data_IF_557865519773
#
_entry.id   IF_557865519773
#
_cell.length_a   1.000
_cell.length_b   1.000
_cell.length_c   1.000
_cell.angle_alpha   90.00
_cell.angle_beta   90.00
_cell.angle_gamma   90.00
#
_symmetry.space_group_name_H-M   'P 1'
#
loop_
_entity.id
_entity.type
_entity.pdbx_description
1 polymer ?
#
# COMPACT_ATOMS: atom_id res chain seq x y z
N UNK A 1 -1.09 11.05 -2.50
CA UNK A 1 0.39 11.94 -2.81
C UNK A 1 -0.59 13.42 -2.26
N UNK A 2 -1.43 14.20 -2.99
CA UNK A 2 -1.51 15.99 -2.77
C UNK A 2 -2.35 15.76 -0.86
N UNK A 3 -2.97 14.30 -0.65
CA UNK A 3 -3.76 14.66 0.61
C UNK A 3 -2.43 14.06 1.87
N UNK A 4 -1.98 13.02 1.88
CA UNK A 4 -0.54 12.72 2.71
C UNK A 4 0.22 13.92 2.50
N UNK A 5 0.41 14.70 1.99
CA UNK A 5 1.61 15.94 2.09
C UNK A 5 0.70 17.11 2.80
N UNK A 6 -0.48 17.27 2.88
CA UNK A 6 -1.24 18.39 3.30
C UNK A 6 -1.26 17.56 4.61
N UNK A 7 -1.60 16.49 5.22
CA UNK A 7 -1.73 16.08 6.37
C UNK A 7 -0.41 16.08 7.25
N UNK A 8 0.94 15.42 6.43
CA UNK A 8 2.07 16.10 7.01
C UNK A 8 2.36 17.38 7.56
N UNK A 9 1.64 18.55 6.19
CA UNK A 9 2.20 19.85 6.68
C UNK A 9 1.18 20.30 8.07
N UNK A 10 -0.33 19.89 8.26
CA UNK A 10 -0.82 20.20 9.34
C UNK A 10 -0.01 19.52 10.55
N UNK A 11 0.66 18.22 10.58
CA UNK A 11 1.24 17.72 11.46
C UNK A 11 2.56 18.88 12.17
N UNK A 12 2.79 19.24 11.32
CA UNK A 12 4.58 20.16 11.37
C UNK A 12 3.66 21.81 12.01
N UNK A 13 2.43 21.84 11.28
CA UNK A 13 1.96 23.49 12.02
C UNK A 13 1.77 22.79 13.76
N UNK A 14 0.54 21.79 13.60
CA UNK A 14 1.13 21.75 14.92
C UNK A 14 1.77 21.24 16.09
N UNK A 15 2.73 20.67 15.64
CA UNK A 15 3.72 20.74 16.72
C UNK A 15 4.65 21.71 16.54
N UNK A 16 4.57 22.08 15.81
CA UNK A 16 5.67 23.85 15.97
C UNK A 16 5.17 25.22 16.42
N UNK A 17 3.61 25.06 16.29
CA UNK A 17 2.97 26.44 16.77
C UNK A 17 2.77 26.46 18.23
N UNK A 18 3.07 27.15 19.18
CA UNK A 18 3.08 26.87 20.78
C UNK A 18 1.53 27.79 20.92
N UNK A 19 0.85 28.73 19.93
CA UNK A 19 -0.15 29.52 20.37
C UNK A 19 -1.52 29.24 20.32
N UNK A 20 -2.06 28.22 20.01
CA UNK A 20 -3.43 27.10 20.71
C UNK A 20 -4.41 27.59 21.82
N UNK A 21 -3.36 28.04 22.79
CA UNK A 21 -4.09 27.92 24.19
C UNK A 21 -4.28 26.39 24.59
N UNK A 22 -3.59 25.60 23.72
CA UNK A 22 -3.82 24.10 24.36
C UNK A 22 -2.59 23.46 25.54
N UNK A 23 -3.25 22.95 26.37
CA UNK A 23 -2.26 22.16 27.51
C UNK A 23 -0.99 21.54 26.75
N UNK A 24 0.02 21.43 26.98
CA UNK A 24 0.85 20.76 26.70
C UNK A 24 0.83 19.34 26.52
N UNK A 25 0.25 18.68 27.14
CA UNK A 25 -0.56 17.00 27.45
C UNK A 25 -1.53 17.22 26.19
N UNK A 26 -2.40 18.22 25.64
CA UNK A 26 -3.17 17.46 24.67
C UNK A 26 -2.62 17.60 23.38
N UNK A 27 -1.86 18.52 22.78
CA UNK A 27 -0.99 18.70 21.79
C UNK A 27 0.07 17.25 21.57
N UNK A 28 0.24 16.64 23.00
CA UNK A 28 1.49 15.60 23.18
C UNK A 28 0.37 14.47 22.14
N UNK A 29 -0.89 13.91 22.50
CA UNK A 29 -2.12 13.42 22.25
C UNK A 29 -2.44 13.20 20.73
N UNK A 30 -3.19 14.80 19.97
CA UNK A 30 -3.44 15.77 19.10
C UNK A 30 -2.05 15.28 18.00
N UNK A 31 -0.53 14.80 18.03
CA UNK A 31 0.14 14.66 17.43
C UNK A 31 0.15 13.40 16.83
N UNK A 32 0.55 12.84 18.77
CA UNK A 32 0.18 11.01 18.07
C UNK A 32 -0.72 10.93 17.34
N UNK A 33 -1.96 11.03 17.51
CA UNK A 33 -2.84 10.64 16.73
C UNK A 33 -3.10 11.34 15.18
N UNK A 34 -2.35 12.04 14.90
CA UNK A 34 -1.86 12.79 13.38
C UNK A 34 -0.88 11.76 13.12
N UNK A 35 0.30 11.34 13.61
CA UNK A 35 1.02 10.59 12.94
C UNK A 35 0.89 9.26 12.74
N UNK A 36 0.11 8.94 13.70
CA UNK A 36 -0.58 7.40 13.43
C UNK A 36 -1.40 7.14 11.95
N UNK A 37 -2.00 8.40 11.90
CA UNK A 37 -3.07 8.59 10.77
C UNK A 37 -1.97 9.05 9.58
N UNK A 38 -1.07 9.41 9.53
CA UNK A 38 0.13 9.54 8.55
C UNK A 38 0.36 8.54 7.93
N UNK A 39 0.95 7.27 9.19
CA UNK A 39 1.58 6.06 8.95
C UNK A 39 0.27 4.97 8.21
N UNK A 40 -0.41 5.14 8.62
CA UNK A 40 -1.38 4.27 8.04
C UNK A 40 -1.81 4.99 6.33
N UNK A 41 -2.21 5.97 6.28
CA UNK A 41 -2.38 6.31 5.19
C UNK A 41 -1.13 6.19 3.99
N UNK A 42 0.19 6.53 4.29
CA UNK A 42 1.30 6.24 3.87
C UNK A 42 1.42 4.47 3.39
N UNK A 43 1.53 3.41 4.92
CA UNK A 43 0.58 2.44 4.32
C UNK A 43 0.22 1.76 3.45
N UNK A 44 -1.06 1.66 3.69
CA UNK A 44 -2.44 2.11 2.42
C UNK A 44 -2.12 2.64 1.20
N UNK A 45 -1.50 3.73 1.12
CA UNK A 45 -0.30 4.26 0.06
C UNK A 45 0.22 3.25 -1.00
N UNK A 46 1.32 2.73 -0.42
CA UNK A 46 2.44 1.97 -0.75
C UNK A 46 1.93 0.85 -0.89
N UNK A 47 0.89 -0.01 -0.35
CA UNK A 47 0.04 -1.17 -0.95
C UNK A 47 -0.68 -0.78 -2.15
N UNK A 48 -0.87 0.13 -2.01
CA UNK A 48 -2.23 0.23 -3.79
C UNK A 48 -0.92 0.57 -4.77
N UNK A 49 0.56 1.22 -4.54
CA UNK A 49 1.57 1.73 -5.20
C UNK A 49 2.14 0.03 -5.74
N UNK A 50 1.98 -0.92 -5.08
CA UNK A 50 2.55 -2.24 -5.08
C UNK A 50 1.65 -2.88 -6.21
N UNK A 51 0.65 -3.11 -5.71
CA UNK A 51 -0.53 -3.36 -6.25
C UNK A 51 -0.68 -3.17 -7.53
N UNK A 52 -0.84 -1.66 -8.10
CA UNK A 52 -0.48 -1.43 -9.05
C UNK A 52 1.04 -1.80 -10.17
N UNK A 53 1.96 -1.56 -9.95
CA UNK A 53 3.25 -1.69 -10.20
C UNK A 53 3.27 -3.61 -10.57
N UNK A 54 2.51 -4.18 -9.57
CA UNK A 54 2.55 -6.11 -10.15
C UNK A 54 1.32 -5.67 -11.37
N UNK A 55 0.25 -5.35 -11.50
CA UNK A 55 -0.73 -5.15 -12.42
C UNK A 55 0.61 -4.77 -13.54
N UNK A 56 1.15 -3.83 -13.45
CA UNK A 56 1.27 -2.94 -14.92
C UNK A 56 2.92 -4.44 -15.77
N UNK A 57 2.86 -5.16 -13.97
CA UNK A 57 4.30 -6.13 -14.62
C UNK A 57 3.91 -7.08 -15.18
N UNK A 58 2.44 -7.41 -14.93
CA UNK A 58 1.88 -8.79 -15.65
C UNK A 58 1.32 -8.21 -17.04
N UNK A 59 0.81 -6.80 -17.15
CA UNK A 59 0.22 -6.54 -18.76
C UNK A 59 1.62 -6.48 -19.47
N UNK A 60 2.85 -6.40 -19.05
CA UNK A 60 4.12 -6.18 -19.81
C UNK A 60 4.26 -7.73 -20.34
N UNK A 61 3.93 -8.68 -19.63
CA UNK A 61 4.37 -10.49 -19.76
C UNK A 61 3.32 -10.21 -20.81
N UNK A 62 2.34 -10.22 -21.56
CA UNK A 62 1.64 -10.11 -23.10
C UNK A 62 0.34 -11.70 -22.61
N UNK A 63 0.26 -11.79 -21.59
CA UNK A 63 -0.48 -13.30 -20.86
C UNK A 63 -1.77 -13.21 -21.61
N UNK A 64 -2.51 -12.17 -22.13
CA UNK A 64 -3.86 -12.14 -22.32
C UNK A 64 -4.76 -11.30 -21.15
N UNK A 65 -6.17 -11.76 -21.75
CA UNK A 65 -7.19 -11.32 -20.17
C UNK A 65 -7.04 -12.18 -19.14
N UNK A 66 -7.16 -11.84 -17.88
CA UNK A 66 -7.48 -12.23 -16.84
C UNK A 66 -8.34 -13.18 -16.74
N UNK A 67 -8.45 -14.80 -15.96
CA UNK A 67 -9.42 -15.93 -16.37
C UNK A 67 -9.68 -15.59 -14.68
N UNK A 68 -8.52 -15.83 -13.88
CA UNK A 68 -8.84 -16.21 -12.45
C UNK A 68 -7.93 -15.80 -11.54
N UNK A 69 -8.05 -15.45 -10.35
CA UNK A 69 -7.14 -15.12 -8.92
C UNK A 69 -7.45 -16.12 -7.99
N UNK A 70 -6.87 -17.06 -7.73
CA UNK A 70 -6.61 -18.03 -6.40
C UNK A 70 -5.56 -17.28 -5.44
N UNK A 71 -5.52 -16.95 -4.18
CA UNK A 71 -4.82 -16.39 -3.36
C UNK A 71 -5.12 -17.89 -2.01
N UNK A 72 -3.77 -18.12 -1.52
CA UNK A 72 -4.28 -19.09 -0.50
C UNK A 72 -2.87 -18.58 0.25
N UNK A 73 -3.10 -18.82 1.98
CA UNK A 73 -2.07 -18.52 3.02
C UNK A 73 -1.29 -19.70 3.24
N UNK A 74 0.38 -19.69 2.94
CA UNK A 74 1.13 -21.09 3.09
C UNK A 74 2.24 -20.26 4.21
N UNK A 75 1.82 -20.62 5.64
CA UNK A 75 2.34 -19.91 6.96
C UNK A 75 2.14 -18.39 6.87
N UNK A 76 3.47 -17.87 7.01
CA UNK A 76 3.33 -16.51 6.55
C UNK A 76 3.37 -15.78 5.29
N UNK A 77 3.40 -16.58 4.49
CA UNK A 77 3.66 -16.04 2.97
C UNK A 77 2.34 -16.08 2.28
N UNK A 78 1.80 -14.89 1.74
CA UNK A 78 0.14 -14.92 1.10
C UNK A 78 1.09 -15.45 -0.33
N UNK A 79 0.31 -16.56 -1.41
CA UNK A 79 0.05 -16.64 -2.17
C UNK A 79 -0.60 -16.48 -2.93
N UNK A 80 -0.65 -15.85 -4.39
CA UNK A 80 -1.56 -15.49 -5.29
C UNK A 80 -1.08 -15.95 -6.22
N UNK A 81 -1.90 -16.80 -7.24
CA UNK A 81 -1.94 -17.65 -8.59
C UNK A 81 -2.92 -16.94 -9.59
N UNK A 82 -2.69 -15.99 -10.37
CA UNK A 82 -3.23 -15.48 -11.33
C UNK A 82 -2.71 -16.57 -12.79
N UNK A 83 -4.19 -16.65 -13.02
CA UNK A 83 -3.91 -17.37 -14.58
C UNK A 83 -4.92 -16.35 -15.09
N UNK A 84 -4.19 -16.63 -16.74
CA UNK A 84 -4.42 -15.29 -17.72
C UNK A 84 -4.54 -16.67 -19.04
N UNK A 85 -5.11 -16.18 -20.31
CA UNK A 85 -5.25 -16.36 -21.54
C UNK A 85 -4.36 -17.40 -21.84
N UNK A 86 -3.11 -16.90 -21.80
CA UNK A 86 -1.55 -17.10 -22.42
C UNK A 86 -0.47 -17.93 -21.53
N UNK A 87 -1.56 -17.86 -20.08
CA UNK A 87 -0.32 -18.26 -19.19
C UNK A 87 -0.67 -18.21 -17.60
N UNK A 88 0.15 -18.42 -16.47
CA UNK A 88 0.19 -18.41 -15.45
C UNK A 88 1.16 -17.27 -14.49
N UNK A 89 0.53 -16.85 -13.11
CA UNK A 89 1.64 -16.13 -12.80
C UNK A 89 1.50 -16.33 -11.54
N UNK A 90 2.30 -16.51 -10.22
CA UNK A 90 2.69 -17.22 -9.49
C UNK A 90 3.45 -15.99 -8.69
N UNK A 91 2.42 -15.23 -7.81
CA UNK A 91 2.54 -13.93 -7.00
C UNK A 91 2.79 -14.61 -5.45
N UNK A 92 4.10 -14.00 -5.16
CA UNK A 92 4.11 -14.46 -3.49
C UNK A 92 4.92 -12.88 -2.55
N UNK A 93 3.98 -13.19 -1.85
CA UNK A 93 3.94 -11.60 -1.01
C UNK A 93 3.60 -10.32 -2.02
N UNK A 94 3.29 -10.35 -2.65
CA UNK A 94 3.17 -9.06 -3.13
C UNK A 94 4.27 -9.06 -4.85
N UNK A 95 5.08 -9.58 -5.03
CA UNK A 95 6.16 -9.78 -6.11
C UNK A 95 5.87 -10.91 -7.14
N UNK A 96 6.52 -10.50 -8.13
CA UNK A 96 6.16 -11.89 -9.16
C UNK A 96 7.38 -13.01 -8.41
N UNK A 97 7.02 -14.11 -8.63
CA UNK A 97 7.66 -15.37 -8.15
C UNK A 97 7.87 -16.43 -9.50
N UNK A 98 7.20 -16.91 -10.00
CA UNK A 98 6.87 -17.80 -11.43
C UNK A 98 6.13 -17.00 -12.36
N UNK A 99 6.64 -17.20 -13.53
CA UNK A 99 5.60 -16.91 -15.01
C UNK A 99 5.43 -18.35 -15.65
N UNK A 100 4.48 -19.22 -16.02
CA UNK A 100 4.14 -19.93 -16.68
C UNK A 100 3.52 -19.79 -17.76
N UNK A 101 4.43 -20.31 -18.92
CA UNK A 101 3.38 -19.61 -20.43
C UNK A 101 2.64 -20.94 -21.10
N UNK A 102 1.69 -20.88 -21.30
CA UNK A 102 0.86 -22.44 -22.17
C UNK A 102 0.93 -22.26 -23.58
#
# INVERSE_FOLDING_TARGET
MKRAIALAVIISLFCVNPSYGLSLKMRGKICMILILSLIGAVNVYLHHRDAAALERSCEAMNLGKLRSTRRYRHGLDLIEVRTYERGRVIVRNGAIWRVERL
#
